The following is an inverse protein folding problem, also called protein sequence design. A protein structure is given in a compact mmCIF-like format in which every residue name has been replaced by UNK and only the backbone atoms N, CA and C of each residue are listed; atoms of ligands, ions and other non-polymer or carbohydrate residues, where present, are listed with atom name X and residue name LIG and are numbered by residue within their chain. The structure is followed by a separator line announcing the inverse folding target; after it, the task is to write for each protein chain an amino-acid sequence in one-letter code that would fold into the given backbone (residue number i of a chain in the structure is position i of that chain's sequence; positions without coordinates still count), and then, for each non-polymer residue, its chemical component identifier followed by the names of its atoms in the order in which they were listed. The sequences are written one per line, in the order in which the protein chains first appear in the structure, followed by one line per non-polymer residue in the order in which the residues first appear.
data_IF_928523216416
#
_entry.id   IF_928523216416
#
_cell.length_a   1.000
_cell.length_b   1.000
_cell.length_c   1.000
_cell.angle_alpha   90.00
_cell.angle_beta   90.00
_cell.angle_gamma   90.00
#
_symmetry.space_group_name_H-M   'P 1'
#
loop_
_entity.id
_entity.type
_entity.pdbx_description
1 polymer ?
#
# COMPACT_ATOMS: atom_id res chain seq x y z
N UNK A 1 -60.39 40.74 8.56
CA UNK A 1 -60.03 39.22 9.54
C UNK A 1 -58.47 39.01 8.17
N UNK A 2 -57.46 38.99 9.66
CA UNK A 2 -55.98 38.74 8.63
C UNK A 2 -55.89 37.12 9.11
N UNK A 3 -55.34 36.52 8.37
CA UNK A 3 -55.08 34.97 8.51
C UNK A 3 -53.53 35.38 8.48
N UNK A 4 -53.33 34.33 9.61
CA UNK A 4 -51.54 34.03 9.88
C UNK A 4 -51.22 33.53 8.99
N UNK A 5 -49.93 33.53 8.30
CA UNK A 5 -49.15 32.95 7.37
C UNK A 5 -48.58 32.13 8.11
N UNK A 6 -48.24 30.91 8.24
CA UNK A 6 -47.19 30.12 9.14
C UNK A 6 -46.52 29.71 8.32
N UNK A 7 -44.81 29.97 8.18
CA UNK A 7 -44.00 29.55 7.42
C UNK A 7 -43.49 28.23 8.18
N UNK A 8 -43.59 27.50 7.49
CA UNK A 8 -42.60 26.14 8.07
C UNK A 8 -41.42 26.12 7.10
N UNK A 9 -40.34 26.56 7.95
CA UNK A 9 -39.22 26.15 7.80
C UNK A 9 -38.79 24.44 7.59
N UNK A 10 -38.75 23.86 5.81
CA UNK A 10 -38.32 22.60 6.67
C UNK A 10 -36.71 22.39 6.10
N UNK A 11 -36.00 21.87 7.53
CA UNK A 11 -34.80 21.73 7.90
C UNK A 11 -34.41 20.38 7.12
N UNK A 12 -33.96 20.40 6.14
CA UNK A 12 -33.14 19.06 5.50
C UNK A 12 -31.60 18.81 6.25
N UNK A 13 -31.99 18.05 7.28
CA UNK A 13 -30.77 17.14 7.89
C UNK A 13 -29.76 16.33 6.43
N UNK A 14 -28.61 17.14 6.51
CA UNK A 14 -27.56 17.04 5.47
C UNK A 14 -26.80 15.80 6.55
N UNK A 15 -27.43 14.58 6.81
CA UNK A 15 -26.39 13.20 7.40
C UNK A 15 -25.47 12.43 6.27
N UNK A 16 -24.71 13.55 6.71
CA UNK A 16 -23.29 13.08 6.17
C UNK A 16 -23.16 11.66 6.43
N UNK A 17 -22.58 10.95 4.72
CA UNK A 17 -22.83 9.62 4.79
C UNK A 17 -20.95 9.52 5.51
N UNK A 18 -20.10 9.37 6.48
CA UNK A 18 -18.82 9.11 6.81
C UNK A 18 -18.65 7.89 5.61
N UNK A 19 -17.85 8.18 4.55
CA UNK A 19 -16.87 6.94 3.98
C UNK A 19 -16.42 5.84 4.91
N UNK A 20 -16.66 5.19 4.94
CA UNK A 20 -15.47 4.45 5.86
C UNK A 20 -13.65 4.17 5.07
N UNK A 21 -12.72 4.40 6.01
CA UNK A 21 -11.34 4.85 5.76
C UNK A 21 -11.01 3.80 5.71
N UNK A 22 -9.96 2.87 4.48
CA UNK A 22 -8.79 1.85 4.60
C UNK A 22 -7.52 2.71 4.31
N UNK A 23 -6.64 1.85 5.51
CA UNK A 23 -5.08 2.17 5.48
C UNK A 23 -4.81 1.00 4.48
N UNK A 24 -3.62 1.14 3.60
CA UNK A 24 -3.09 -0.28 3.71
C UNK A 24 -1.60 0.06 3.24
N UNK A 25 -0.90 -0.83 4.77
CA UNK A 25 0.47 -0.22 4.34
C UNK A 25 1.38 -1.40 3.65
N UNK A 26 2.10 -1.59 2.37
CA UNK A 26 2.66 -2.64 2.44
C UNK A 26 4.23 -2.38 1.65
N UNK A 27 4.87 -3.58 1.30
CA UNK A 27 6.24 -3.31 0.94
C UNK A 27 6.59 -2.68 -0.18
N UNK A 28 6.00 -2.79 -1.34
CA UNK A 28 6.66 -2.93 -2.49
C UNK A 28 5.66 -2.23 -3.42
N UNK A 29 5.66 -1.14 -4.92
CA UNK A 29 4.58 -1.12 -5.13
C UNK A 29 4.31 -1.87 -6.45
N UNK A 30 3.30 -3.01 -6.25
CA UNK A 30 2.62 -3.86 -6.48
C UNK A 30 1.94 -4.92 -5.60
N UNK A 31 2.52 -5.10 -4.47
CA UNK A 31 2.16 -5.83 -3.32
C UNK A 31 0.42 -5.83 -3.27
N UNK A 32 0.02 -4.62 -3.12
CA UNK A 32 -1.30 -4.21 -3.18
C UNK A 32 -2.20 -4.90 -3.85
N UNK A 33 -1.80 -4.54 -5.24
CA UNK A 33 -2.47 -5.32 -6.11
C UNK A 33 -2.53 -6.65 -6.50
N UNK A 34 -1.35 -7.88 -5.91
CA UNK A 34 -1.32 -8.98 -6.01
C UNK A 34 -2.11 -9.65 -4.64
N UNK A 35 -2.11 -8.80 -3.63
CA UNK A 35 -1.91 -9.60 -2.50
C UNK A 35 -3.30 -9.07 -1.53
N UNK A 36 -3.64 -7.75 -1.81
CA UNK A 36 -4.98 -7.18 -1.20
C UNK A 36 -5.85 -7.00 -2.05
N UNK A 37 -5.60 -6.80 -3.41
CA UNK A 37 -6.94 -6.93 -4.24
C UNK A 37 -7.56 -8.29 -4.31
N UNK A 38 -9.11 -8.20 -4.58
CA UNK A 38 -9.80 -7.41 -5.04
C UNK A 38 -10.66 -6.62 -3.59
N UNK A 39 -10.61 -6.90 -2.17
CA UNK A 39 -10.83 -5.76 -1.58
C UNK A 39 -10.60 -4.20 -1.73
N UNK A 40 -9.42 -3.63 -2.05
CA UNK A 40 -8.87 -2.31 -2.60
C UNK A 40 -10.26 -2.11 -3.54
N UNK A 41 -10.18 -3.04 -4.53
CA UNK A 41 -11.25 -2.51 -5.66
C UNK A 41 -12.12 -2.29 -5.03
N UNK A 42 -12.64 -3.33 -4.02
CA UNK A 42 -14.39 -3.31 -3.40
C UNK A 42 -14.67 -1.87 -2.65
N UNK A 43 -13.00 -1.32 -2.18
CA UNK A 43 -13.09 -0.08 -1.22
C UNK A 43 -13.43 1.36 -1.84
N UNK A 44 -12.18 1.05 -3.48
CA UNK A 44 -12.80 2.34 -4.32
C UNK A 44 -13.81 2.31 -4.44
N UNK A 45 -14.38 1.24 -5.57
CA UNK A 45 -15.82 0.78 -6.00
C UNK A 45 -16.93 1.65 -5.03
N UNK A 46 -17.09 1.45 -3.74
CA UNK A 46 -18.06 1.96 -2.59
C UNK A 46 -17.61 3.15 -2.55
N UNK A 47 -16.90 3.87 -2.71
CA UNK A 47 -16.31 5.42 -2.55
C UNK A 47 -15.84 5.25 -1.15
N UNK A 48 -15.02 3.93 -0.80
CA UNK A 48 -14.22 4.06 0.73
C UNK A 48 -13.11 5.18 0.35
N UNK A 49 -12.42 6.00 1.32
CA UNK A 49 -11.38 7.05 1.52
C UNK A 49 -10.37 5.65 1.55
N UNK A 50 -9.75 5.59 0.41
CA UNK A 50 -8.25 4.55 0.27
C UNK A 50 -7.39 5.52 0.51
N UNK A 51 -6.21 4.63 1.26
CA UNK A 51 -4.72 5.44 1.23
C UNK A 51 -4.00 3.76 1.22
N UNK A 52 -2.89 3.89 0.56
CA UNK A 52 -1.59 2.85 0.48
C UNK A 52 -0.67 3.46 0.54
N UNK A 53 0.69 3.19 1.54
CA UNK A 53 1.84 3.53 1.88
C UNK A 53 2.77 2.51 1.50
N UNK A 54 3.47 2.62 0.79
CA UNK A 54 4.28 1.74 -0.01
C UNK A 54 5.86 1.93 1.25
N UNK A 55 6.14 1.21 1.66
CA UNK A 55 7.50 1.16 2.33
C UNK A 55 9.12 1.31 2.00
N UNK A 56 8.86 0.58 0.95
CA UNK A 56 10.34 -0.06 -0.65
C UNK A 56 9.84 0.86 -1.33
N UNK A 57 10.92 1.37 -2.29
CA UNK A 57 10.81 1.77 -3.70
C UNK A 57 10.81 0.24 -4.22
N UNK A 58 10.88 -0.83 -4.05
CA UNK A 58 11.06 -2.03 -4.49
C UNK A 58 12.27 -2.27 -5.90
N UNK A 59 13.47 -1.01 -5.38
CA UNK A 59 14.36 -0.85 -6.39
C UNK A 59 15.05 -2.38 -6.80
N UNK A 60 14.89 -3.39 -5.95
CA UNK A 60 15.35 -5.06 -6.52
C UNK A 60 17.14 -4.35 -6.72
N UNK A 61 17.74 -3.46 -6.41
CA UNK A 61 19.47 -3.00 -6.54
C UNK A 61 19.48 -2.04 -7.98
N UNK A 62 17.96 -1.71 -8.48
CA UNK A 62 18.28 -0.96 -9.80
C UNK A 62 18.44 0.36 -9.66
N UNK A 63 18.55 1.08 -10.80
CA UNK A 63 18.37 2.58 -10.65
C UNK A 63 17.02 3.36 -10.52
N UNK A 64 17.28 4.73 -10.41
CA UNK A 64 15.93 5.24 -10.26
C UNK A 64 14.68 5.17 -11.36
N UNK A 65 15.73 5.24 -12.55
CA UNK A 65 14.38 5.22 -13.84
C UNK A 65 14.11 3.63 -13.65
N UNK A 66 13.96 2.83 -13.15
CA UNK A 66 13.30 1.57 -12.33
C UNK A 66 12.04 2.02 -11.34
N UNK A 67 12.51 1.98 -10.00
CA UNK A 67 11.86 1.99 -9.15
C UNK A 67 10.71 3.55 -9.59
N UNK A 68 10.94 4.41 -9.79
CA UNK A 68 10.03 5.63 -10.33
C UNK A 68 9.14 4.85 -11.82
N UNK A 69 9.33 4.10 -12.31
CA UNK A 69 8.47 3.38 -13.46
C UNK A 69 7.66 2.48 -12.10
N UNK A 70 8.04 1.82 -11.53
CA UNK A 70 6.98 0.94 -10.38
C UNK A 70 6.03 1.88 -9.97
N UNK A 71 6.39 3.20 -9.32
CA UNK A 71 5.73 4.09 -8.53
C UNK A 71 5.11 4.81 -9.60
N UNK A 72 5.14 5.01 -10.71
CA UNK A 72 4.32 5.33 -12.10
C UNK A 72 3.46 4.07 -12.36
N UNK A 73 3.65 3.19 -12.25
CA UNK A 73 2.87 2.00 -12.66
C UNK A 73 1.51 1.48 -11.34
N UNK A 74 2.03 1.88 -10.14
CA UNK A 74 0.69 1.75 -9.21
C UNK A 74 0.41 3.36 -9.11
N UNK A 75 0.43 3.92 -9.34
CA UNK A 75 -0.31 5.16 -9.66
C UNK A 75 -1.19 4.87 -10.67
N UNK A 76 -0.30 4.52 -12.11
CA UNK A 76 -1.36 4.06 -13.02
C UNK A 76 -2.57 3.26 -12.66
N UNK A 77 -2.64 2.55 -12.01
CA UNK A 77 -3.31 1.03 -11.55
C UNK A 77 -4.49 1.77 -10.48
N UNK A 78 -4.05 2.78 -9.76
CA UNK A 78 -5.31 3.47 -9.04
C UNK A 78 -5.77 4.12 -9.89
N UNK A 79 -5.37 4.84 -10.48
CA UNK A 79 -6.52 5.44 -11.19
C UNK A 79 -7.32 4.78 -12.28
N UNK A 80 -6.72 3.79 -12.72
CA UNK A 80 -7.87 2.64 -13.80
C UNK A 80 -8.61 2.01 -12.66
N UNK A 81 -8.33 1.78 -11.42
CA UNK A 81 -9.61 1.44 -10.44
C UNK A 81 -10.21 2.56 -10.10
N UNK A 82 -9.82 3.50 -9.76
CA UNK A 82 -10.98 4.17 -9.67
C UNK A 82 -11.79 4.92 -11.18
N UNK A 83 -11.34 4.46 -12.47
CA UNK A 83 -12.11 4.36 -13.51
C UNK A 83 -11.68 6.33 -14.19
N UNK A 84 -10.90 7.32 -14.02
CA UNK A 84 -10.35 8.48 -13.82
C UNK A 84 -8.93 7.95 -14.89
N UNK A 85 -8.59 9.26 -15.68
CA UNK A 85 -7.30 9.76 -15.80
C UNK A 85 -5.96 9.98 -14.12
N UNK A 86 -4.90 9.30 -14.72
CA UNK A 86 -3.82 9.33 -13.58
C UNK A 86 -3.28 10.84 -13.94
N UNK A 87 -3.96 11.44 -13.19
CA UNK A 87 -3.65 12.81 -12.62
C UNK A 87 -3.59 13.22 -11.51
N UNK A 88 -2.07 13.04 -10.57
CA UNK A 88 -2.08 13.36 -9.18
C UNK A 88 -1.50 14.67 -8.72
N UNK A 89 -2.36 15.08 -7.84
CA UNK A 89 -1.82 16.53 -6.88
C UNK A 89 -0.98 15.98 -6.03
N UNK A 90 0.48 16.41 -6.02
CA UNK A 90 1.60 15.96 -4.84
C UNK A 90 1.32 17.32 -3.49
N UNK A 91 1.53 16.33 -2.11
CA UNK A 91 1.39 17.21 -1.51
C UNK A 91 1.85 16.57 -0.15
N UNK A 92 2.33 16.90 0.89
CA UNK A 92 2.89 16.07 2.13
C UNK A 92 1.69 15.38 2.73
N UNK A 93 2.02 13.90 3.92
CA UNK A 93 1.50 13.72 4.03
C UNK A 93 1.23 13.83 5.55
N UNK A 94 1.94 14.76 6.30
CA UNK A 94 1.68 15.61 7.43
C UNK A 94 2.70 15.20 8.60
N UNK A 95 3.98 14.27 8.42
CA UNK A 95 4.77 13.92 9.43
C UNK A 95 6.12 15.12 9.75
N UNK A 96 5.36 15.57 11.49
CA UNK A 96 6.61 16.04 11.37
C UNK A 96 8.33 15.92 11.35
N UNK A 97 8.95 17.22 10.69
CA UNK A 97 10.47 17.07 10.12
C UNK A 97 10.31 15.82 9.02
N UNK A 98 9.47 15.54 8.39
CA UNK A 98 9.65 14.63 7.37
C UNK A 98 8.89 15.25 6.01
N UNK A 99 9.61 14.68 5.23
CA UNK A 99 8.85 15.10 3.93
C UNK A 99 8.90 13.97 2.61
N UNK A 100 7.72 13.64 3.32
CA UNK A 100 7.16 12.37 2.88
C UNK A 100 5.84 12.79 1.82
N UNK A 101 5.99 12.69 0.20
CA UNK A 101 5.23 13.04 -0.49
C UNK A 101 3.63 11.85 -0.27
N UNK A 102 2.71 12.92 -0.71
CA UNK A 102 1.10 12.21 -0.57
C UNK A 102 0.81 12.06 -2.02
N UNK A 103 0.45 11.70 -2.88
CA UNK A 103 -0.31 11.84 -4.14
C UNK A 103 -1.30 11.58 -4.05
N UNK A 104 -2.30 12.45 -4.59
CA UNK A 104 -3.89 12.40 -4.17
C UNK A 104 -4.44 12.43 -5.88
N UNK A 105 -5.11 11.55 -5.86
CA UNK A 105 -6.06 11.15 -6.97
C UNK A 105 -7.04 12.50 -7.31
N UNK A 106 -6.31 13.13 -8.58
CA UNK A 106 -7.36 14.93 -8.32
C UNK A 106 -8.83 14.50 -8.96
N UNK A 107 -9.16 13.45 -9.75
CA UNK A 107 -10.56 13.59 -10.07
C UNK A 107 -11.54 12.32 -9.20
N UNK A 108 -10.75 11.48 -7.98
CA UNK A 108 -10.77 11.06 -7.24
C UNK A 108 -10.28 10.94 -6.13
N UNK A 109 -10.50 12.42 -5.16
CA UNK A 109 -9.76 12.66 -3.91
C UNK A 109 -10.12 12.01 -2.71
N UNK A 110 -10.13 10.86 -2.80
CA UNK A 110 -10.74 10.01 -1.93
C UNK A 110 -9.65 8.77 -1.93
N UNK A 111 -8.60 8.71 -2.87
CA UNK A 111 -7.84 7.65 -3.43
C UNK A 111 -6.27 8.57 -3.15
N UNK A 112 -5.24 7.99 -2.29
CA UNK A 112 -4.04 8.11 -2.07
C UNK A 112 -3.23 7.73 -2.11
N UNK A 113 -1.97 7.70 -2.31
CA UNK A 113 -0.78 6.78 -2.29
C UNK A 113 0.69 8.06 -1.61
N UNK A 114 1.22 7.13 -1.03
CA UNK A 114 2.56 7.44 -0.15
C UNK A 114 3.86 6.79 -0.35
N UNK A 115 4.55 7.54 -0.85
CA UNK A 115 5.84 5.98 -0.93
C UNK A 115 7.16 6.91 -0.10
N UNK A 116 7.55 5.90 0.58
CA UNK A 116 8.59 6.05 1.88
C UNK A 116 10.42 6.00 1.66
N UNK A 117 9.85 5.26 -0.14
CA UNK A 117 11.45 5.18 -0.73
C UNK A 117 12.47 4.41 -0.12
N UNK A 118 12.10 3.47 1.15
CA UNK A 118 13.24 3.04 1.42
C UNK A 118 13.70 1.30 0.17
N UNK A 119 15.18 0.96 0.67
CA UNK A 119 15.39 0.23 -0.19
C UNK A 119 15.02 -1.01 -0.13
N UNK A 120 14.73 -2.17 -1.34
CA UNK A 120 14.45 -3.26 -1.36
C UNK A 120 15.12 -3.84 -0.34
N UNK A 121 15.20 -4.87 -0.05
CA UNK A 121 15.73 -6.05 1.29
C UNK A 121 16.22 -7.38 0.53
N UNK A 122 15.56 -7.77 -0.63
CA UNK A 122 15.45 -8.97 -1.55
C UNK A 122 15.20 -10.03 -0.84
N UNK A 123 14.77 -10.69 -1.21
CA UNK A 123 13.95 -11.68 -0.75
C UNK A 123 14.06 -12.72 0.30
N UNK A 124 15.44 -12.44 0.20
CA UNK A 124 15.96 -13.40 1.73
C UNK A 124 16.68 -12.20 2.86
N UNK A 125 16.31 -11.06 2.88
CA UNK A 125 16.50 -9.66 3.66
C UNK A 125 18.18 -9.63 3.20
N UNK A 126 18.53 -10.14 2.36
CA UNK A 126 20.31 -9.44 2.42
C UNK A 126 20.57 -8.29 1.78
N UNK A 127 19.78 -7.46 1.17
CA UNK A 127 19.45 -6.26 0.17
C UNK A 127 20.71 -6.61 -0.78
N UNK A 128 20.64 -4.86 -1.27
CA UNK A 128 21.55 -4.96 -2.71
C UNK A 128 22.64 -4.08 -2.38
N UNK A 129 23.54 -4.80 -2.92
CA UNK A 129 24.97 -3.75 -2.80
C UNK A 129 24.96 -2.45 -3.13
N UNK A 130 24.08 -2.22 -3.98
CA UNK A 130 23.53 -0.72 -4.74
C UNK A 130 22.97 0.34 -3.31
N UNK A 131 22.33 -0.60 -2.54
CA UNK A 131 22.13 0.22 -1.78
C UNK A 131 22.51 -0.03 -0.08
N UNK A 132 23.89 -0.53 -0.15
CA UNK A 132 24.85 -0.91 0.77
C UNK A 132 24.54 -1.97 1.46
N UNK A 133 23.46 -2.98 1.29
CA UNK A 133 22.79 -3.96 1.65
C UNK A 133 21.74 -3.43 2.57
N UNK A 134 21.34 -2.38 3.16
CA UNK A 134 20.23 -1.48 3.67
C UNK A 134 19.30 -2.03 3.77
N UNK A 135 18.18 -3.13 4.86
CA UNK A 135 17.16 -3.92 4.51
C UNK A 135 16.31 -3.35 5.81
N UNK A 136 14.77 -3.52 5.26
CA UNK A 136 13.80 -3.30 6.52
C UNK A 136 14.21 -4.41 7.75
N UNK A 137 14.23 -5.49 7.19
CA UNK A 137 14.37 -7.06 8.20
C UNK A 137 15.54 -6.19 9.07
N UNK A 138 16.68 -5.95 8.81
CA UNK A 138 17.86 -5.37 9.42
C UNK A 138 17.69 -4.24 10.15
N UNK A 139 16.92 -3.59 9.87
CA UNK A 139 16.86 -2.65 10.59
C UNK A 139 15.54 -2.94 11.69
N UNK A 140 14.62 -3.88 11.44
CA UNK A 140 13.80 -4.77 12.64
C UNK A 140 14.15 -5.21 13.30
N UNK A 141 15.65 -5.92 12.80
CA UNK A 141 16.54 -6.86 13.95
C UNK A 141 17.33 -6.18 14.66
N UNK A 142 17.76 -4.80 14.67
CA UNK A 142 18.64 -3.97 15.44
C UNK A 142 19.89 -4.48 14.18
N UNK A 143 19.79 -4.71 13.15
CA UNK A 143 21.38 -5.34 12.22
C UNK A 143 22.10 -4.36 11.43
N UNK A 144 21.97 -3.18 11.54
CA UNK A 144 22.32 -2.15 10.46
C UNK A 144 23.41 -1.29 11.60
N UNK A 145 24.49 -1.30 10.61
CA UNK A 145 25.87 -0.70 11.32
C UNK A 145 25.24 0.48 11.97
N UNK A 146 24.85 1.48 11.06
CA UNK A 146 24.78 2.62 11.51
C UNK A 146 23.38 2.93 12.36
N UNK A 147 22.72 1.73 12.65
CA UNK A 147 21.20 1.88 13.36
C UNK A 147 20.09 2.55 12.60
N UNK A 148 20.43 2.74 11.18
CA UNK A 148 19.23 3.76 10.10
C UNK A 148 19.48 2.93 8.83
N UNK A 149 18.20 3.13 8.35
CA UNK A 149 18.00 2.94 7.19
C UNK A 149 18.02 4.14 5.94
N UNK A 150 18.58 4.18 5.09
CA UNK A 150 18.47 5.61 4.20
C UNK A 150 17.65 5.11 2.98
N UNK A 151 16.72 6.39 2.76
CA UNK A 151 15.78 6.03 1.42
C UNK A 151 16.92 6.35 -0.05
N UNK A 152 15.83 5.80 -0.84
CA UNK A 152 17.08 5.66 -2.27
C UNK A 152 16.89 7.16 -3.44
N UNK A 153 15.77 7.83 -2.61
CA UNK A 153 15.17 9.39 -3.85
C UNK A 153 15.86 10.30 -3.34
N UNK A 154 17.57 9.86 -3.08
CA UNK A 154 18.45 10.80 -2.88
C UNK A 154 18.09 12.16 -1.76
N UNK A 155 17.00 12.34 -1.32
CA UNK A 155 16.55 13.57 -0.28
C UNK A 155 17.55 13.27 0.95
N UNK A 156 18.44 12.50 1.16
CA UNK A 156 19.13 12.24 2.34
C UNK A 156 18.56 11.77 3.19
N UNK A 157 16.62 11.42 3.22
CA UNK A 157 16.11 11.34 4.86
C UNK A 157 16.69 9.51 4.72
N UNK A 158 16.71 9.85 6.45
CA UNK A 158 17.13 8.36 7.15
C UNK A 158 15.82 8.05 8.22
N UNK A 159 15.82 6.61 8.07
CA UNK A 159 14.88 5.79 9.77
C UNK A 159 16.16 5.18 10.79
N UNK A 160 15.30 5.48 12.13
CA UNK A 160 15.96 4.13 12.93
C UNK A 160 14.61 3.35 12.71
N UNK A 161 14.92 2.19 13.59
CA UNK A 161 13.36 1.56 13.81
C UNK A 161 12.41 2.50 14.66
N UNK A 162 13.13 3.12 15.57
CA UNK A 162 11.56 3.86 16.45
C UNK A 162 11.08 5.19 15.47
N UNK A 163 12.24 5.43 14.72
CA UNK A 163 11.63 6.78 13.93
C UNK A 163 10.53 6.19 12.71
N UNK A 164 11.05 4.75 11.96
CA UNK A 164 9.83 4.43 10.99
C UNK A 164 8.36 3.98 11.71
N UNK A 165 8.37 3.78 12.98
CA UNK A 165 7.29 2.83 13.75
C UNK A 165 6.59 4.25 13.99
N UNK A 166 7.14 5.43 14.81
CA UNK A 166 6.69 6.85 14.65
C UNK A 166 5.98 7.31 13.69
N UNK A 167 6.72 7.48 12.43
CA UNK A 167 6.21 7.95 11.44
C UNK A 167 4.86 7.12 11.08
N UNK A 168 4.94 6.02 11.24
CA UNK A 168 3.74 5.03 10.34
C UNK A 168 2.84 5.52 11.54
N UNK A 169 2.48 5.61 12.93
CA UNK A 169 1.83 5.83 13.84
C UNK A 169 1.17 7.26 13.86
N UNK A 170 1.57 7.90 13.27
CA UNK A 170 1.75 9.58 12.37
C UNK A 170 1.02 9.45 11.37
N UNK A 171 0.88 8.54 10.28
CA UNK A 171 0.04 8.23 9.27
C UNK A 171 -1.36 7.53 9.49
N UNK A 172 -0.94 6.91 10.53
CA UNK A 172 -2.69 6.42 11.05
C UNK A 172 -3.00 7.05 11.77
N UNK A 173 -2.55 8.10 12.59
CA UNK A 173 -3.53 8.96 13.56
C UNK A 173 -3.96 10.30 12.73
N UNK A 174 -3.14 10.54 11.60
CA UNK A 174 -3.45 11.55 10.91
C UNK A 174 -4.62 10.85 9.40
N UNK A 175 -4.68 9.66 9.42
CA UNK A 175 -5.77 9.15 8.52
C UNK A 175 -6.70 8.78 9.35
N UNK A 176 -6.72 8.08 10.64
CA UNK A 176 -7.93 7.44 11.12
C UNK A 176 -8.39 6.75 10.34
N UNK A 177 -7.85 5.60 10.41
CA UNK A 177 -8.44 4.37 9.12
C UNK A 177 -9.79 3.68 10.22
N UNK A 178 -10.72 2.97 9.29
CA UNK A 178 -11.46 2.17 10.28
C UNK A 178 -11.16 1.03 9.33
N UNK A 179 -10.40 0.58 8.50
CA UNK A 179 -9.50 -0.35 8.47
C UNK A 179 -8.21 -0.59 8.35
N UNK A 180 -7.11 -0.74 8.68
CA UNK A 180 -5.94 -1.26 8.66
C UNK A 180 -5.31 -2.50 7.81
N UNK A 181 -4.53 -2.43 7.41
CA UNK A 181 -4.25 -3.87 6.35
C UNK A 181 -2.86 -3.50 5.64
N UNK A 182 -1.89 -4.84 6.35
CA UNK A 182 -0.47 -4.87 6.00
C UNK A 182 -0.51 -6.40 5.66
N UNK A 183 0.67 -6.55 5.34
CA UNK A 183 1.12 -7.86 4.70
C UNK A 183 1.36 -8.54 6.29
N UNK A 184 1.84 -10.13 5.47
CA UNK A 184 1.83 -10.74 6.91
C UNK A 184 3.23 -10.71 7.85
N UNK A 185 2.73 -10.46 8.87
CA UNK A 185 3.62 -10.69 10.53
C UNK A 185 3.40 -11.43 11.10
N UNK A 186 2.49 -12.25 10.69
CA UNK A 186 1.86 -13.42 11.84
C UNK A 186 3.38 -14.70 11.30
N UNK A 187 3.51 -14.78 10.31
CA UNK A 187 5.05 -16.07 9.91
C UNK A 187 6.36 -15.37 10.06
N UNK A 188 6.96 -16.18 10.26
CA UNK A 188 8.45 -15.78 10.64
C UNK A 188 9.12 -15.27 9.18
N UNK A 189 10.49 -14.53 9.35
CA UNK A 189 11.15 -14.76 7.90
C UNK A 189 11.60 -16.28 7.66
N UNK A 190 11.59 -15.98 6.24
CA UNK A 190 12.34 -17.25 5.82
C UNK A 190 11.26 -18.49 5.72
N UNK A 191 9.68 -18.22 5.66
CA UNK A 191 8.56 -18.97 5.71
C UNK A 191 7.98 -18.97 3.92
N UNK A 192 9.15 -18.63 3.37
CA UNK A 192 8.75 -18.20 1.54
C UNK A 192 7.98 -17.13 1.02
N UNK A 193 7.86 -16.33 2.42
CA UNK A 193 7.29 -14.86 1.78
C UNK A 193 8.77 -14.17 1.68
N UNK A 194 8.57 -13.09 0.88
CA UNK A 194 9.47 -12.00 0.87
C UNK A 194 10.27 -10.93 2.45
N UNK A 195 11.42 -10.61 2.62
CA UNK A 195 11.56 -10.51 3.93
C UNK A 195 11.04 -9.21 4.57
N UNK A 196 10.55 -8.56 2.99
CA UNK A 196 10.29 -6.37 2.95
C UNK A 196 8.91 -6.88 3.29
N UNK A 197 8.19 -7.95 3.08
CA UNK A 197 6.79 -8.32 3.52
C UNK A 197 6.32 -8.50 4.96
N UNK A 198 7.03 -9.47 5.44
CA UNK A 198 7.08 -9.80 6.87
C UNK A 198 7.25 -8.76 7.79
N UNK A 199 8.59 -7.72 7.30
CA UNK A 199 8.74 -6.18 8.05
C UNK A 199 7.70 -5.40 7.86
N UNK A 200 7.21 -4.83 6.46
CA UNK A 200 6.08 -4.05 6.56
C UNK A 200 5.23 -4.29 7.41
N UNK A 201 4.63 -5.43 7.58
CA UNK A 201 3.41 -6.26 8.84
C UNK A 201 4.11 -5.86 9.95
N UNK A 202 5.23 -6.14 10.26
CA UNK A 202 5.92 -5.81 11.71
C UNK A 202 5.87 -4.66 12.06
N UNK A 203 6.51 -4.17 11.35
CA UNK A 203 6.12 -2.60 11.41
C UNK A 203 4.60 -1.72 11.13
N UNK A 204 4.10 -2.04 10.38
CA UNK A 204 2.57 -1.92 10.55
C UNK A 204 1.80 -2.37 11.96
N UNK A 205 1.98 -3.21 12.19
CA UNK A 205 1.80 -3.88 13.48
C UNK A 205 2.13 -3.26 14.79
N UNK A 206 3.26 -3.03 14.50
CA UNK A 206 4.11 -2.17 15.86
C UNK A 206 3.65 -0.82 16.30
N UNK A 207 3.18 0.11 14.68
CA UNK A 207 2.99 1.59 15.02
C UNK A 207 1.53 1.55 14.89
N UNK A 208 0.85 0.26 14.99
CA UNK A 208 -0.54 0.44 15.46
C UNK A 208 -0.73 0.46 16.71
N UNK A 209 0.02 -0.01 17.51
CA UNK A 209 -0.58 -0.30 18.91
C UNK A 209 -0.42 1.25 20.23
N UNK A 210 0.67 2.10 19.30
CA UNK A 210 0.65 3.63 19.93
C UNK A 210 -0.06 4.28 19.48
N UNK A 211 -0.91 3.53 18.69
CA UNK A 211 -1.89 4.37 17.48
C UNK A 211 -3.28 4.84 17.87
N UNK A 212 -3.70 6.12 17.89
CA UNK A 212 -5.48 5.66 17.92
C UNK A 212 -6.27 4.38 17.15
N UNK A 213 -5.82 3.70 16.67
CA UNK A 213 -6.37 2.97 15.82
C UNK A 213 -6.84 1.34 17.09
N UNK A 214 -7.90 1.47 16.74
CA UNK A 214 -8.74 0.58 18.40
C UNK A 214 -8.62 -0.67 17.49
N UNK A 215 -8.21 -0.88 16.20
CA UNK A 215 -8.82 -2.98 15.45
C UNK A 215 -7.23 -3.78 15.36
N UNK A 216 -7.58 -4.46 14.93
CA UNK A 216 -6.12 -5.57 14.86
C UNK A 216 -6.03 -4.94 13.19
N UNK A 217 -4.46 -4.87 12.58
CA UNK A 217 -3.91 -4.45 11.96
C UNK A 217 -4.56 -6.43 11.03
N UNK A 218 -5.24 -6.15 9.74
CA UNK A 218 -5.29 -7.38 8.73
C UNK A 218 -3.82 -7.74 8.00
N UNK A 219 -3.85 -9.23 8.22
CA UNK A 219 -2.56 -9.74 7.92
C UNK A 219 -2.48 -10.52 6.42
N UNK A 220 -2.29 -9.83 5.38
CA UNK A 220 -2.76 -10.18 4.00
C UNK A 220 -1.28 -11.31 3.63
N UNK A 221 -1.67 -12.42 2.89
CA UNK A 221 -0.59 -13.29 2.58
C UNK A 221 0.05 -12.96 1.47
N UNK A 222 1.41 -12.92 1.44
CA UNK A 222 2.07 -12.67 -0.07
C UNK A 222 2.49 -13.92 -0.74
N UNK A 223 3.58 -14.26 -1.18
CA UNK A 223 4.22 -14.67 -2.16
C UNK A 223 3.58 -16.77 -1.85
N UNK A 224 3.38 -17.29 -0.59
CA UNK A 224 2.91 -18.82 -0.03
C UNK A 224 1.34 -18.84 -0.48
N UNK A 225 0.77 -17.69 -0.62
CA UNK A 225 -0.74 -17.73 -1.46
C UNK A 225 -0.78 -18.62 -2.79
N UNK A 226 0.15 -18.75 -3.21
CA UNK A 226 0.49 -19.48 -4.65
C UNK A 226 0.17 -21.13 -4.52
N UNK A 227 0.22 -21.15 -3.41
CA UNK A 227 0.51 -22.89 -2.81
C UNK A 227 -1.10 -23.27 -2.33
N UNK A 228 -1.94 -22.49 -2.25
CA UNK A 228 -3.56 -22.27 -1.94
C UNK A 228 -4.55 -22.89 -2.99
N UNK A 229 -5.42 -23.51 -2.59
CA UNK A 229 -6.79 -23.05 -3.89
C UNK A 229 -6.88 -21.66 -4.47
N UNK A 230 -7.07 -21.45 -5.52
CA UNK A 230 -7.82 -20.04 -6.18
C UNK A 230 -9.09 -20.34 -5.50
N UNK A 231 -9.33 -18.83 -4.66
CA UNK A 231 -10.35 -18.31 -4.08
C UNK A 231 -11.12 -16.89 -5.16
N UNK A 232 -10.35 -16.41 -5.99
CA UNK A 232 -10.39 -14.59 -6.90
C UNK A 232 -11.51 -15.71 -8.15
N UNK A 233 -12.37 -15.29 -8.64
CA UNK A 233 -13.14 -15.80 -9.76
C UNK A 233 -13.72 -14.37 -10.41
N UNK A 234 -14.47 -14.38 -11.32
CA UNK A 234 -15.65 -14.44 -12.09
C UNK A 234 -14.96 -12.46 -12.40
N UNK A 235 -15.92 -11.32 -12.21
CA UNK A 235 -15.53 -9.92 -12.42
C UNK A 235 -14.31 -9.55 -11.14
N UNK A 236 -14.32 -9.95 -10.21
CA UNK A 236 -13.06 -9.95 -9.43
C UNK A 236 -11.96 -10.09 -9.67
N UNK A 237 -11.71 -11.43 -10.17
CA UNK A 237 -10.28 -11.63 -11.12
C UNK A 237 -10.55 -10.97 -12.61
N UNK A 238 -11.18 -10.59 -13.23
CA UNK A 238 -11.28 -9.42 -14.40
C UNK A 238 -10.75 -8.53 -14.48
N UNK A 239 -11.13 -7.67 -13.21
CA UNK A 239 -11.00 -6.11 -12.82
C UNK A 239 -9.70 -6.32 -11.74
N UNK A 240 -9.16 -7.30 -11.29
CA UNK A 240 -8.01 -7.68 -10.18
C UNK A 240 -6.67 -7.82 -11.60
N UNK A 241 -6.95 -8.07 -12.48
CA UNK A 241 -6.01 -8.41 -14.03
C UNK A 241 -5.92 -7.33 -14.40
N UNK A 242 -6.88 -6.25 -15.07
CA UNK A 242 -7.35 -5.35 -15.75
C UNK A 242 -6.09 -4.27 -14.44
N UNK A 243 -6.46 -3.93 -13.49
CA UNK A 243 -5.69 -3.70 -12.39
C UNK A 243 -3.73 -3.57 -12.53
N UNK A 244 -3.61 -5.10 -12.30
CA UNK A 244 -2.30 -5.15 -12.75
C UNK A 244 -1.88 -5.37 -14.11
N UNK A 245 -2.24 -5.70 -15.23
CA UNK A 245 -1.94 -5.38 -16.17
C UNK A 245 -1.05 -3.86 -16.77
N UNK A 246 -2.24 -2.95 -15.80
CA UNK A 246 -2.00 -1.22 -16.02
C UNK A 246 -0.81 -1.38 -15.58
N UNK A 247 -0.05 -1.54 -14.11
CA UNK A 247 1.06 -1.80 -13.54
C UNK A 247 1.80 -2.03 -14.45
N UNK A 248 1.63 -3.40 -14.84
CA UNK A 248 2.94 -4.05 -15.55
C UNK A 248 2.97 -3.06 -16.93
N UNK A 249 2.85 -2.21 -17.24
CA UNK A 249 2.90 -1.41 -18.78
C UNK A 249 4.36 -0.79 -17.94
N UNK A 250 4.31 -0.49 -16.88
CA UNK A 250 5.81 0.33 -16.32
C UNK A 250 6.54 -0.71 -15.34
N UNK A 251 6.43 -2.00 -15.78
CA UNK A 251 7.03 -2.34 -14.74
C UNK A 251 7.77 -3.69 -16.11
N UNK A 252 8.77 -3.97 -16.78
CA UNK A 252 9.07 -4.54 -17.37
C UNK A 252 9.45 -5.91 -16.61
N UNK A 253 9.71 -6.07 -15.73
CA UNK A 253 9.93 -7.15 -14.59
C UNK A 253 9.05 -8.67 -14.52
N UNK A 254 7.88 -7.71 -14.96
CA UNK A 254 6.64 -8.63 -14.88
C UNK A 254 5.81 -8.96 -15.91
N UNK A 255 5.11 -9.75 -15.63
CA UNK A 255 3.71 -10.53 -17.17
C UNK A 255 2.77 -9.22 -17.21
N UNK A 256 2.65 -8.86 -18.49
CA UNK A 256 1.20 -8.11 -18.29
C UNK A 256 0.30 -8.25 -19.28
N UNK A 257 0.06 -9.54 -19.74
CA UNK A 257 -0.97 -10.31 -20.11
C UNK A 257 -1.29 -11.72 -19.80
N UNK A 258 -2.35 -12.24 -19.68
CA UNK A 258 -2.70 -13.37 -19.72
C UNK A 258 -2.13 -14.27 -20.54
N UNK A 259 -1.55 -14.26 -21.92
CA UNK A 259 -0.72 -14.94 -22.20
C UNK A 259 0.70 -14.85 -21.81
N UNK A 260 0.95 -13.92 -21.26
CA UNK A 260 2.53 -13.66 -20.78
C UNK A 260 2.61 -14.06 -19.54
N UNK A 261 1.31 -14.28 -18.50
CA UNK A 261 1.43 -14.79 -17.23
C UNK A 261 1.15 -16.17 -17.37
N UNK A 262 1.07 -16.87 -17.83
CA UNK A 262 0.69 -18.49 -17.90
C UNK A 262 2.15 -19.24 -17.61
N UNK A 263 1.87 -20.13 -16.74
CA UNK A 263 3.18 -20.83 -16.31
C UNK A 263 3.91 -19.85 -15.08
N UNK A 264 3.54 -18.72 -15.08
CA UNK A 264 4.56 -18.00 -13.81
C UNK A 264 3.66 -17.75 -12.91
N UNK A 265 4.04 -17.50 -11.68
CA UNK A 265 4.36 -17.09 -9.92
C UNK A 265 2.56 -16.14 -10.16
N UNK A 266 2.93 -15.13 -10.95
CA UNK A 266 1.71 -13.94 -11.10
C UNK A 266 0.27 -14.87 -11.19
N UNK A 267 0.62 -15.64 -12.25
CA UNK A 267 -0.82 -16.29 -12.81
C UNK A 267 -1.38 -17.15 -11.46
N UNK A 268 -0.53 -17.82 -10.54
CA UNK A 268 -0.87 -18.24 -9.21
C UNK A 268 -1.62 -17.05 -8.14
N UNK A 269 -1.00 -16.11 -7.98
CA UNK A 269 -1.66 -15.33 -7.04
C UNK A 269 -2.52 -14.33 -7.57
N UNK A 270 -2.48 -13.85 -8.91
CA UNK A 270 -3.94 -13.11 -9.22
C UNK A 270 -4.99 -13.73 -8.58
N UNK A 271 -5.10 -14.89 -9.08
CA UNK A 271 -6.22 -16.01 -8.68
C UNK A 271 -6.80 -15.68 -7.30
N UNK A 272 -5.79 -15.28 -6.59
CA UNK A 272 -5.94 -15.84 -5.01
C UNK A 272 -5.85 -14.38 -4.15
N UNK A 273 -6.59 -14.79 -2.84
CA UNK A 273 -6.37 -13.36 -1.78
C UNK A 273 -6.58 -14.05 -0.70
N UNK A 274 -5.74 -14.09 0.52
CA UNK A 274 -5.88 -14.81 1.77
C UNK A 274 -5.27 -13.81 2.99
N UNK A 275 -6.16 -14.14 3.67
CA UNK A 275 -5.34 -13.89 5.26
C UNK A 275 -5.14 -14.91 6.19
N UNK A 276 -4.46 -14.07 7.20
CA UNK A 276 -3.71 -15.01 8.09
C UNK A 276 -4.65 -14.71 9.40
N UNK A 277 -5.31 -13.72 9.64
CA UNK A 277 -6.18 -13.34 10.76
C UNK A 277 -7.51 -13.27 10.65
#
# INVERSE_FOLDING_TARGET
MKFPTTLTTLSFLITQVLSDKTLNIVAHPDDDLLFLSPDILHDISNGFTVRTVYLTSGDAGQDWTYWTSRQAGAMAAYAHMAGVESIWDEGDVGVEGKDIPLYTLRDHPDVSLTFLHIPDGSIDGNGFPATGQETLEKLWKDELPSGRIRTVDASGTTYSRAELIDTLTSIINGFEPDSLNSLDYLHAYGSGDHSDHTSAGLFANEAAIPSSYPGTVIAYRGYPIKNEQPNVGGDDLARKKEAWYTYAAYDASVCGSDAACVGTEYELWLQRLYTSN
#
